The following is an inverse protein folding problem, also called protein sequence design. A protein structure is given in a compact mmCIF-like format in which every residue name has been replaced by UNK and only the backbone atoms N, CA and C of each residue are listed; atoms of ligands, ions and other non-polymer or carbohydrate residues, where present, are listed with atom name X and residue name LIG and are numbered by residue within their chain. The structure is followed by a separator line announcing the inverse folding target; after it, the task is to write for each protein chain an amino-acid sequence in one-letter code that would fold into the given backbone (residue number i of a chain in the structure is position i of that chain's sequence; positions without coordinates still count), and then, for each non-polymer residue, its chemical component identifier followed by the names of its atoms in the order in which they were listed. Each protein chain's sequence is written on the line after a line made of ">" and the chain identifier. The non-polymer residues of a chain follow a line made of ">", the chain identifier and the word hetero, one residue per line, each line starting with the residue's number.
data_IF_945780869853
#
_entry.id   IF_945780869853
#
_cell.length_a   1.000
_cell.length_b   1.000
_cell.length_c   1.000
_cell.angle_alpha   90.00
_cell.angle_beta   90.00
_cell.angle_gamma   90.00
#
_symmetry.space_group_name_H-M   'P 1'
#
loop_
_entity.id
_entity.type
_entity.pdbx_description
1 polymer ?
#
# COMPACT_ATOMS: atom_id res chain seq x y z
N UNK A 1 -0.41 23.67 37.61
CA UNK A 1 -0.10 23.29 36.29
C UNK A 1 0.19 22.54 35.52
N UNK A 2 1.02 21.56 36.88
CA UNK A 2 1.37 20.06 36.26
C UNK A 2 0.63 19.01 35.97
N UNK A 3 -0.56 19.09 36.42
CA UNK A 3 -1.58 17.74 36.11
C UNK A 3 -1.92 18.08 34.95
N UNK A 4 -2.25 19.45 34.16
CA UNK A 4 -3.00 19.71 32.88
C UNK A 4 -1.48 18.84 31.51
N UNK A 5 0.04 19.32 31.79
CA UNK A 5 0.30 19.31 31.44
C UNK A 5 0.77 17.33 30.95
N UNK A 6 0.53 16.90 32.09
CA UNK A 6 0.57 15.16 32.17
C UNK A 6 -0.07 14.56 31.58
N UNK A 7 -1.68 15.29 31.45
CA UNK A 7 -2.54 15.02 30.77
C UNK A 7 -2.79 15.04 29.26
N UNK A 8 -2.36 16.17 28.70
CA UNK A 8 -1.57 16.29 26.98
C UNK A 8 -0.87 15.79 26.77
N UNK A 9 0.16 15.57 27.11
CA UNK A 9 1.36 14.46 27.14
C UNK A 9 0.90 13.30 27.00
N UNK A 10 0.00 12.30 28.05
CA UNK A 10 -0.79 11.12 27.71
C UNK A 10 -1.65 11.17 26.36
N UNK A 11 -2.16 12.29 26.12
CA UNK A 11 -3.15 12.03 25.04
C UNK A 11 -2.70 12.33 23.67
N UNK A 12 -1.76 13.13 23.66
CA UNK A 12 -0.36 12.72 22.08
C UNK A 12 0.25 11.29 22.45
N UNK A 13 0.74 10.96 23.54
CA UNK A 13 0.78 9.69 23.56
C UNK A 13 0.02 8.33 22.95
N UNK A 14 -1.22 8.70 23.22
CA UNK A 14 -2.15 7.74 23.16
C UNK A 14 -3.06 7.73 21.83
N UNK A 15 -2.91 9.21 21.08
CA UNK A 15 -3.14 9.38 19.78
C UNK A 15 -1.90 8.77 18.80
N UNK A 16 -1.06 9.08 18.83
CA UNK A 16 0.27 8.92 18.31
C UNK A 16 0.52 7.42 18.20
N UNK A 17 0.02 6.47 18.92
CA UNK A 17 0.03 5.08 19.08
C UNK A 17 -1.29 4.96 18.27
N UNK A 18 -2.50 5.30 18.12
CA UNK A 18 -3.34 4.73 17.49
C UNK A 18 -3.48 5.49 15.89
N UNK A 19 -2.58 6.23 15.68
CA UNK A 19 -2.04 6.60 14.43
C UNK A 19 -1.06 5.23 13.85
N UNK A 20 -0.12 5.19 14.46
CA UNK A 20 0.37 4.05 14.20
C UNK A 20 0.28 2.45 13.83
N UNK A 21 -0.49 2.06 14.86
CA UNK A 21 -1.43 0.88 14.79
C UNK A 21 -2.18 1.27 13.17
N UNK A 22 -2.75 2.69 13.10
CA UNK A 22 -3.74 2.84 11.91
C UNK A 22 -3.51 2.48 10.66
N UNK A 23 -2.12 2.96 10.48
CA UNK A 23 -0.94 3.07 9.61
C UNK A 23 -0.22 1.66 8.81
N UNK A 24 -0.16 1.02 10.26
CA UNK A 24 0.38 -0.39 10.11
C UNK A 24 -0.70 -1.29 9.43
N UNK A 25 -2.14 -1.24 9.91
CA UNK A 25 -3.03 -1.97 9.69
C UNK A 25 -3.59 -1.82 7.83
N UNK A 26 -3.04 -0.85 7.31
CA UNK A 26 -3.20 -0.43 5.82
C UNK A 26 -2.12 -0.35 5.47
N UNK A 27 -0.62 -0.67 5.82
CA UNK A 27 0.52 -1.16 5.21
C UNK A 27 0.76 -2.22 4.57
N UNK A 28 -0.21 -3.33 5.10
CA UNK A 28 0.46 -4.37 4.18
C UNK A 28 -1.11 -4.49 3.50
N UNK A 29 -0.63 -4.38 2.13
CA UNK A 29 -0.86 -5.24 1.25
C UNK A 29 -1.58 -6.29 1.17
N UNK A 30 -2.01 -6.74 -0.28
CA UNK A 30 -2.73 -8.17 -0.64
C UNK A 30 -1.25 -9.19 -0.40
N UNK A 31 -0.72 -9.87 0.28
CA UNK A 31 -0.11 -11.14 -0.61
C UNK A 31 -0.67 -12.54 -1.01
N UNK A 32 -0.04 -11.78 -2.39
CA UNK A 32 -0.09 -13.33 -3.79
C UNK A 32 0.63 -14.36 -3.17
N UNK A 33 -0.03 -15.73 -3.81
CA UNK A 33 0.87 -17.09 -3.56
C UNK A 33 0.75 -17.25 -5.04
N UNK A 34 2.19 -18.00 -5.43
CA UNK A 34 2.26 -18.26 -6.01
C UNK A 34 1.31 -19.01 -7.47
N UNK A 35 1.14 -19.10 -8.33
CA UNK A 35 -0.27 -19.56 -9.29
C UNK A 35 -1.21 -18.17 -9.35
N UNK A 36 -0.99 -17.42 -8.71
CA UNK A 36 -2.58 -16.25 -8.46
C UNK A 36 -2.18 -15.42 -10.13
N UNK A 37 -3.71 -15.03 -10.26
CA UNK A 37 -3.52 -14.46 -11.44
C UNK A 37 -3.80 -12.65 -11.15
N UNK A 38 -3.10 -12.10 -11.43
CA UNK A 38 -2.23 -10.47 -10.96
C UNK A 38 -2.40 -9.36 -12.15
N UNK A 39 -2.82 -8.46 -12.08
CA UNK A 39 -3.04 -7.30 -12.84
C UNK A 39 -1.71 -6.58 -12.36
N UNK A 40 -0.65 -6.04 -13.51
CA UNK A 40 0.35 -5.38 -13.35
C UNK A 40 -0.32 -3.74 -13.27
N UNK A 41 -0.53 -3.27 -12.43
CA UNK A 41 -0.30 -1.48 -12.69
C UNK A 41 0.99 -0.77 -13.40
N UNK A 42 0.89 -0.16 -14.90
CA UNK A 42 2.27 -0.24 -15.20
C UNK A 42 1.85 1.05 -16.65
N UNK A 43 1.07 2.31 -15.36
CA UNK A 43 0.66 3.34 -16.46
C UNK A 43 1.71 4.03 -17.43
N UNK A 44 1.90 3.53 -18.59
CA UNK A 44 2.41 4.22 -19.62
C UNK A 44 1.79 5.16 -20.37
N UNK A 45 2.19 5.63 -20.40
CA UNK A 45 1.93 6.94 -21.62
C UNK A 45 2.31 7.10 -23.19
N UNK A 46 1.55 6.92 -23.99
CA UNK A 46 2.15 7.06 -25.39
C UNK A 46 1.29 7.80 -25.98
N UNK A 47 2.41 8.49 -26.77
CA UNK A 47 2.65 10.08 -27.40
C UNK A 47 1.58 10.14 -28.01
N UNK A 48 0.45 11.19 -28.07
CA UNK A 48 -0.58 11.34 -29.06
C UNK A 48 -1.78 10.79 -28.69
N UNK A 49 -1.68 9.84 -27.51
CA UNK A 49 -3.00 9.57 -27.09
C UNK A 49 -3.25 10.44 -25.31
N UNK A 50 -4.95 10.23 -25.23
CA UNK A 50 -5.43 10.79 -24.02
C UNK A 50 -4.46 9.82 -22.89
N UNK A 51 -4.05 10.28 -21.84
CA UNK A 51 -3.84 9.33 -20.31
C UNK A 51 -5.12 8.82 -19.93
N UNK A 52 -6.42 9.46 -19.98
CA UNK A 52 -7.65 9.44 -19.65
C UNK A 52 -8.21 8.09 -20.36
N UNK A 53 -8.17 7.97 -21.15
CA UNK A 53 -8.54 7.26 -22.13
C UNK A 53 -7.43 5.49 -22.63
N UNK A 54 -6.68 5.91 -21.58
CA UNK A 54 -6.33 4.32 -21.72
C UNK A 54 -6.41 3.75 -20.11
N UNK A 55 -5.95 2.45 -20.26
CA UNK A 55 -5.94 1.32 -19.41
C UNK A 55 -4.77 1.46 -19.06
N UNK A 56 -4.03 1.98 -17.93
CA UNK A 56 -2.99 1.79 -16.83
C UNK A 56 -1.99 0.45 -16.97
N UNK A 57 -3.77 -0.87 -16.84
CA UNK A 57 -3.42 -2.16 -16.19
C UNK A 57 -2.87 -2.97 -17.78
N UNK A 58 -2.39 -3.96 -17.17
CA UNK A 58 -1.86 -4.93 -18.28
C UNK A 58 -1.46 -6.36 -17.52
N UNK A 59 -2.15 -6.95 -18.91
CA UNK A 59 -2.58 -8.36 -18.93
C UNK A 59 -3.09 -8.48 -17.42
N UNK A 60 -3.52 -10.24 -17.62
CA UNK A 60 -3.29 -11.40 -16.44
C UNK A 60 -1.68 -11.82 -16.21
N UNK A 61 -1.00 -11.89 -15.54
CA UNK A 61 0.13 -12.12 -14.87
C UNK A 61 -0.10 -13.09 -14.11
N UNK A 62 0.54 -14.17 -14.12
CA UNK A 62 0.66 -15.35 -12.88
C UNK A 62 2.16 -15.11 -11.97
N UNK A 63 1.79 -15.35 -11.08
CA UNK A 63 3.10 -14.85 -10.19
C UNK A 63 3.81 -16.14 -10.17
N UNK A 64 5.14 -16.02 -10.14
CA UNK A 64 6.06 -17.52 -10.28
C UNK A 64 6.70 -17.36 -9.12
N UNK A 65 7.26 -16.25 -8.76
CA UNK A 65 7.51 -16.73 -7.22
C UNK A 65 7.29 -15.19 -6.37
N UNK A 66 7.36 -15.39 -5.01
CA UNK A 66 7.62 -14.07 -4.08
C UNK A 66 8.39 -14.42 -3.46
N UNK A 67 9.68 -13.38 -3.34
CA UNK A 67 10.80 -12.66 -3.39
C UNK A 67 10.98 -12.45 -1.88
N UNK A 68 10.18 -11.07 -1.71
CA UNK A 68 9.66 -10.53 -0.42
C UNK A 68 8.60 -10.29 -0.37
N UNK A 69 8.42 -9.43 0.67
CA UNK A 69 6.71 -9.23 0.92
C UNK A 69 5.98 -8.63 -0.13
N UNK A 70 6.56 -7.51 -0.49
CA UNK A 70 6.22 -6.70 -1.86
C UNK A 70 6.83 -7.14 -3.05
N UNK A 71 7.81 -8.20 -3.34
CA UNK A 71 8.41 -7.95 -4.55
C UNK A 71 7.91 -9.88 -4.99
N UNK A 72 7.43 -9.90 -6.49
CA UNK A 72 6.92 -11.16 -6.93
C UNK A 72 7.43 -10.94 -8.34
N UNK A 73 7.89 -11.97 -9.13
CA UNK A 73 8.26 -12.31 -10.37
C UNK A 73 6.77 -12.75 -10.83
N UNK A 74 6.17 -12.70 -12.05
CA UNK A 74 4.97 -12.56 -12.82
C UNK A 74 5.40 -13.25 -14.22
#
# INVERSE_FOLDING_TARGET
>A
MTATRQRVTQNLQLAGQAMSRQYLRWSRGPQYEVGSRVWLHNPQWKHGQTPKLQSPWKGPYTVLAALMDVTYWL
#
